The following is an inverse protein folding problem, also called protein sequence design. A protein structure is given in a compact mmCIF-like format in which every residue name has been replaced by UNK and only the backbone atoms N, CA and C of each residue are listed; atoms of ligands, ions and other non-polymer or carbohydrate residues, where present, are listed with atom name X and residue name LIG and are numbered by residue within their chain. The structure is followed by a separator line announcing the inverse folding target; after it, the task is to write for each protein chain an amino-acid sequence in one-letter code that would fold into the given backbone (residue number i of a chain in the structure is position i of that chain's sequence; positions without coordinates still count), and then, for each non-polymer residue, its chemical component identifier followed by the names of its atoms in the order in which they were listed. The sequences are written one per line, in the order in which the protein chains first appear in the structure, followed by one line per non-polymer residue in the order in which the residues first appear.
data_IF_909752299853
#
_entry.id   IF_909752299853
#
_cell.length_a   1.000
_cell.length_b   1.000
_cell.length_c   1.000
_cell.angle_alpha   90.00
_cell.angle_beta   90.00
_cell.angle_gamma   90.00
#
_symmetry.space_group_name_H-M   'P 1'
#
loop_
_entity.id
_entity.type
_entity.pdbx_description
1 polymer ?
#
# COMPACT_ATOMS: atom_id res chain seq x y z
N UNK A 1 7.76 -18.90 -2.13
CA UNK A 1 8.33 -17.41 -2.77
C UNK A 1 7.05 -16.72 -3.90
N UNK A 2 6.98 -15.67 -3.61
CA UNK A 2 6.30 -14.86 -4.23
C UNK A 2 6.25 -15.21 -5.72
N UNK A 3 5.13 -15.25 -6.40
CA UNK A 3 5.05 -14.98 -8.05
C UNK A 3 3.83 -14.06 -8.49
N UNK A 4 4.30 -13.37 -9.33
CA UNK A 4 3.75 -12.29 -10.20
C UNK A 4 2.62 -13.36 -10.88
N UNK A 5 1.46 -12.96 -11.32
CA UNK A 5 0.33 -13.80 -11.80
C UNK A 5 -0.33 -12.90 -12.86
N UNK A 6 -0.52 -12.21 -14.10
CA UNK A 6 -1.38 -11.47 -14.76
C UNK A 6 -2.02 -12.42 -15.88
N UNK A 7 -3.24 -11.49 -16.09
CA UNK A 7 -4.53 -11.54 -16.47
C UNK A 7 -4.91 -13.55 -16.42
N UNK A 8 -4.52 -13.69 -14.78
CA UNK A 8 -5.49 -14.56 -14.21
C UNK A 8 -6.81 -14.24 -14.23
N UNK A 9 -7.63 -15.15 -14.62
CA UNK A 9 -9.04 -15.11 -14.38
C UNK A 9 -9.61 -15.62 -13.24
N UNK A 10 -11.48 -15.62 -13.85
CA UNK A 10 -12.21 -16.25 -12.32
C UNK A 10 -12.13 -17.48 -11.88
N UNK A 11 -10.98 -18.43 -12.73
CA UNK A 11 -10.94 -20.22 -12.32
C UNK A 11 -12.43 -20.76 -11.58
N UNK A 12 -13.76 -20.40 -12.05
CA UNK A 12 -14.98 -20.43 -11.38
C UNK A 12 -15.49 -19.54 -10.34
N UNK A 13 -14.40 -18.56 -9.70
CA UNK A 13 -15.08 -17.95 -8.92
C UNK A 13 -16.41 -17.06 -10.17
N UNK A 14 -17.65 -17.37 -8.98
CA UNK A 14 -18.83 -16.23 -10.07
C UNK A 14 -18.80 -14.58 -9.31
N UNK A 15 -18.00 -14.19 -8.39
CA UNK A 15 -17.93 -12.90 -8.19
C UNK A 15 -16.61 -12.59 -8.97
N UNK A 16 -15.91 -13.42 -9.67
CA UNK A 16 -14.29 -12.97 -10.48
C UNK A 16 -14.90 -12.14 -11.59
N UNK A 17 -15.31 -11.20 -12.44
CA UNK A 17 -15.82 -10.76 -13.38
C UNK A 17 -15.02 -9.67 -14.18
N UNK A 18 -15.08 -9.37 -15.74
CA UNK A 18 -14.00 -8.27 -16.28
C UNK A 18 -14.40 -8.23 -17.53
N UNK A 19 -15.08 -7.00 -18.07
CA UNK A 19 -15.42 -7.11 -19.31
C UNK A 19 -14.47 -6.99 -20.74
N UNK A 20 -13.34 -7.45 -20.25
CA UNK A 20 -11.70 -6.98 -20.93
C UNK A 20 -11.01 -8.71 -20.66
N UNK A 21 -11.92 -9.70 -20.17
CA UNK A 21 -10.72 -10.93 -20.35
C UNK A 21 -9.92 -10.94 -19.31
N UNK A 22 -9.36 -10.10 -18.29
CA UNK A 22 -8.88 -9.34 -17.15
C UNK A 22 -7.57 -9.28 -17.83
N UNK A 23 -7.61 -8.69 -18.98
CA UNK A 23 -6.33 -7.99 -19.48
C UNK A 23 -5.59 -6.94 -18.68
N UNK A 24 -4.53 -6.90 -18.33
CA UNK A 24 -3.96 -5.68 -17.38
C UNK A 24 -4.25 -6.17 -16.06
N UNK A 25 -4.73 -6.99 -15.68
CA UNK A 25 -4.46 -7.24 -14.05
C UNK A 25 -3.74 -8.38 -13.74
N UNK A 26 -2.81 -7.83 -12.60
CA UNK A 26 -1.78 -8.44 -12.32
C UNK A 26 -2.22 -8.61 -10.83
N UNK A 27 -1.40 -9.78 -9.90
CA UNK A 27 -1.66 -10.20 -8.71
C UNK A 27 -0.32 -11.20 -7.90
N UNK A 28 -0.16 -11.02 -7.15
CA UNK A 28 0.72 -11.72 -6.30
C UNK A 28 0.49 -13.08 -5.41
N UNK A 29 0.63 -13.94 -5.87
CA UNK A 29 0.81 -15.12 -5.20
C UNK A 29 1.51 -16.14 -4.62
N UNK A 30 1.44 -15.85 -3.05
CA UNK A 30 2.70 -17.10 -2.50
C UNK A 30 2.79 -18.54 -2.84
N UNK A 31 3.63 -19.58 -3.16
CA UNK A 31 3.47 -20.17 -3.66
C UNK A 31 4.68 -21.11 -2.51
N UNK A 32 4.71 -21.65 -1.56
CA UNK A 32 5.29 -22.57 -0.42
C UNK A 32 6.39 -23.61 -1.26
N UNK A 33 6.37 -23.81 -2.61
CA UNK A 33 6.85 -24.91 -3.47
C UNK A 33 7.11 -24.19 -4.15
N UNK A 34 7.44 -23.24 -4.74
CA UNK A 34 7.74 -22.22 -5.52
C UNK A 34 9.35 -21.99 -5.41
N UNK A 35 10.23 -21.94 -6.59
CA UNK A 35 11.81 -21.20 -6.44
C UNK A 35 12.81 -22.41 -5.87
N UNK A 36 13.48 -22.45 -6.70
CA UNK A 36 15.13 -23.33 -5.97
C UNK A 36 15.63 -22.37 -5.03
N UNK A 37 16.53 -23.35 -4.29
CA UNK A 37 17.04 -22.51 -2.60
C UNK A 37 17.51 -21.08 -3.55
N UNK A 38 18.33 -21.19 -4.13
CA UNK A 38 19.02 -20.09 -4.83
C UNK A 38 18.55 -19.08 -5.13
N UNK A 39 16.90 -19.11 -6.00
CA UNK A 39 16.26 -18.26 -6.57
C UNK A 39 15.54 -17.81 -4.94
N UNK A 40 15.08 -18.45 -4.22
CA UNK A 40 14.78 -17.97 -2.83
C UNK A 40 15.61 -17.12 -2.13
N UNK A 41 17.41 -17.33 -1.83
CA UNK A 41 18.08 -16.77 -1.62
C UNK A 41 18.28 -15.35 -2.16
N UNK A 42 18.33 -15.62 -3.57
CA UNK A 42 18.18 -14.17 -4.31
C UNK A 42 17.08 -13.18 -4.11
N UNK A 43 16.39 -13.94 -3.53
CA UNK A 43 14.60 -12.62 -2.89
C UNK A 43 14.84 -12.45 -1.97
N UNK A 44 15.49 -13.04 -0.93
CA UNK A 44 15.57 -12.62 0.80
C UNK A 44 16.61 -11.38 0.54
N UNK A 45 18.11 -11.93 -0.11
CA UNK A 45 19.12 -10.73 -0.50
C UNK A 45 18.81 -9.27 -0.98
N UNK A 46 17.74 -9.41 -2.04
CA UNK A 46 16.90 -8.04 -2.76
C UNK A 46 16.45 -7.62 -1.39
N UNK A 47 15.41 -8.56 -0.79
CA UNK A 47 14.94 -7.38 0.64
C UNK A 47 16.20 -7.28 1.92
N UNK A 48 16.73 -7.56 1.86
CA UNK A 48 17.48 -7.31 2.91
C UNK A 48 18.27 -6.23 2.25
N UNK A 49 19.19 -6.23 0.83
CA UNK A 49 19.00 -5.16 0.52
C UNK A 49 18.69 -3.90 0.97
N UNK A 50 17.04 -3.98 0.12
CA UNK A 50 16.37 -3.00 0.13
C UNK A 50 16.05 -2.37 1.93
N UNK A 51 15.90 -3.42 2.60
CA UNK A 51 15.95 -2.84 4.07
C UNK A 51 17.71 -2.18 4.35
N UNK A 52 18.28 -2.33 3.94
CA UNK A 52 19.51 -1.79 4.22
C UNK A 52 19.64 0.16 4.09
N UNK A 53 18.75 -0.09 2.80
CA UNK A 53 19.23 1.09 2.00
C UNK A 53 17.67 2.14 1.87
N UNK A 54 16.77 1.39 2.99
CA UNK A 54 15.45 2.17 3.00
C UNK A 54 15.62 3.91 3.55
N UNK A 55 16.52 4.15 3.91
CA UNK A 55 16.58 5.41 4.41
C UNK A 55 17.43 6.06 3.05
N UNK A 56 18.12 5.76 2.39
CA UNK A 56 18.37 6.46 1.26
C UNK A 56 17.81 6.48 -0.66
N UNK A 57 17.10 5.27 -0.38
CA UNK A 57 16.46 4.75 -1.59
C UNK A 57 14.67 4.29 -0.98
N UNK A 58 13.88 5.22 -1.25
CA UNK A 58 12.32 4.58 -0.49
C UNK A 58 11.06 4.47 -1.77
N UNK A 59 11.14 4.11 -3.02
CA UNK A 59 10.37 3.14 -3.54
C UNK A 59 11.44 1.78 -3.86
N UNK A 60 10.47 0.39 -4.21
CA UNK A 60 11.22 -0.99 -4.00
C UNK A 60 11.47 -1.15 -5.29
N UNK A 61 11.34 -0.36 -6.69
CA UNK A 61 11.71 -0.09 -7.91
C UNK A 61 11.13 -1.52 -8.73
N UNK A 62 10.06 -2.07 -7.86
CA UNK A 62 9.16 -3.24 -8.52
C UNK A 62 10.57 -4.90 -8.87
N UNK A 63 11.53 -4.85 -7.98
CA UNK A 63 12.49 -5.38 -8.66
C UNK A 63 12.79 -6.84 -8.48
N UNK A 64 11.74 -7.34 -7.67
CA UNK A 64 11.21 -8.54 -7.43
C UNK A 64 10.28 -9.01 -8.63
N UNK A 65 9.33 -8.07 -9.47
CA UNK A 65 9.04 -8.32 -10.63
C UNK A 65 9.98 -8.38 -11.79
N UNK A 66 11.07 -7.77 -11.80
CA UNK A 66 11.91 -7.56 -12.91
C UNK A 66 12.78 -8.55 -12.80
N UNK A 67 13.23 -8.82 -11.98
CA UNK A 67 13.88 -10.34 -11.25
C UNK A 67 13.35 -11.55 -12.27
N UNK A 68 11.90 -11.87 -11.78
CA UNK A 68 11.06 -12.67 -12.27
C UNK A 68 11.10 -12.96 -14.05
N UNK A 69 10.59 -11.65 -14.76
CA UNK A 69 10.61 -11.11 -15.69
C UNK A 69 11.37 -11.40 -16.67
N UNK A 70 12.56 -10.97 -16.54
CA UNK A 70 14.02 -11.06 -16.98
C UNK A 70 14.39 -12.92 -17.25
N UNK A 71 14.21 -13.11 -16.23
CA UNK A 71 15.00 -14.25 -15.83
C UNK A 71 13.58 -15.52 -16.85
N UNK A 72 12.57 -15.03 -16.78
CA UNK A 72 11.30 -16.04 -17.55
C UNK A 72 11.90 -15.68 -19.02
N UNK A 73 12.49 -14.67 -19.42
CA UNK A 73 12.78 -14.33 -21.18
C UNK A 73 14.04 -14.80 -21.37
N UNK A 74 14.64 -15.30 -20.20
CA UNK A 74 16.69 -15.53 -20.52
C UNK A 74 16.68 -13.98 -20.77
N UNK A 75 16.67 -13.10 -20.37
CA UNK A 75 16.79 -11.90 -20.61
C UNK A 75 18.58 -11.71 -20.65
N UNK A 76 18.91 -11.16 -21.61
CA UNK A 76 20.69 -10.66 -21.02
C UNK A 76 20.40 -9.27 -22.22
N UNK A 77 21.08 -8.11 -21.24
CA UNK A 77 21.49 -6.86 -21.71
C UNK A 77 22.62 -6.73 -22.45
N UNK A 78 22.43 -6.97 -23.96
CA UNK A 78 24.05 -6.90 -25.02
C UNK A 78 24.28 -5.12 -25.26
N UNK A 79 23.29 -4.29 -24.77
CA UNK A 79 23.75 -2.94 -25.58
C UNK A 79 24.53 -2.03 -24.04
N UNK A 80 25.51 -2.09 -24.68
CA UNK A 80 26.30 -1.62 -23.19
C UNK A 80 25.66 -0.42 -22.43
N UNK A 81 25.74 0.12 -21.24
CA UNK A 81 25.57 1.47 -20.53
C UNK A 81 26.39 2.67 -21.18
N UNK A 82 25.64 3.71 -21.58
CA UNK A 82 26.16 5.30 -21.77
C UNK A 82 26.29 5.93 -20.32
N UNK A 83 27.96 6.36 -20.10
CA UNK A 83 27.88 7.22 -19.16
C UNK A 83 27.91 8.47 -19.95
N UNK A 84 27.15 9.57 -19.11
CA UNK A 84 27.64 11.07 -19.56
C UNK A 84 28.05 11.62 -18.43
N UNK A 85 29.05 12.47 -18.35
CA UNK A 85 30.01 12.71 -17.52
C UNK A 85 29.84 14.33 -17.17
N UNK A 86 29.33 15.32 -16.27
CA UNK A 86 29.05 16.51 -15.89
C UNK A 86 29.70 17.42 -17.12
N UNK A 87 28.92 18.33 -17.78
CA UNK A 87 29.91 19.09 -18.52
C UNK A 87 29.59 18.11 -20.28
N UNK A 88 29.93 16.92 -20.12
CA UNK A 88 30.32 16.46 -21.72
C UNK A 88 28.83 16.95 -22.37
N UNK A 89 28.72 16.87 -23.85
CA UNK A 89 27.48 17.01 -24.82
C UNK A 89 27.22 15.91 -25.17
N UNK A 90 25.93 15.70 -25.19
CA UNK A 90 24.76 14.55 -25.57
C UNK A 90 24.93 14.55 -26.62
N UNK A 91 25.40 14.06 -27.44
CA UNK A 91 25.80 13.47 -29.38
C UNK A 91 24.50 12.38 -29.19
N UNK A 92 24.18 12.89 -31.17
CA UNK A 92 22.82 12.06 -31.12
C UNK A 92 23.77 10.45 -31.01
N UNK A 93 24.66 9.71 -31.27
CA UNK A 93 24.83 8.15 -31.10
C UNK A 93 24.90 8.08 -29.45
N UNK A 94 25.33 8.76 -28.38
CA UNK A 94 24.58 8.53 -26.82
C UNK A 94 23.75 8.28 -26.61
N UNK A 95 22.58 9.36 -27.19
CA UNK A 95 21.29 9.52 -26.69
C UNK A 95 20.49 8.01 -27.58
N UNK A 96 20.85 7.66 -28.99
CA UNK A 96 20.60 6.75 -29.69
C UNK A 96 20.95 5.54 -29.11
N UNK A 97 21.79 4.93 -28.79
CA UNK A 97 22.21 4.31 -27.56
C UNK A 97 21.66 3.91 -26.57
N UNK A 98 21.66 5.06 -25.75
CA UNK A 98 20.80 4.77 -24.48
C UNK A 98 19.34 4.36 -24.77
N UNK A 99 18.73 5.20 -25.54
CA UNK A 99 17.57 4.92 -25.89
C UNK A 99 17.02 3.28 -26.34
N UNK A 100 18.11 3.01 -27.00
CA UNK A 100 17.77 1.34 -28.05
C UNK A 100 17.86 0.56 -26.95
N UNK A 101 18.87 0.55 -25.88
CA UNK A 101 19.46 0.24 -24.70
C UNK A 101 18.47 0.17 -23.62
N UNK A 102 17.12 1.39 -23.40
CA UNK A 102 16.10 1.62 -22.37
C UNK A 102 14.95 1.02 -23.17
N UNK A 103 15.00 0.49 -24.57
CA UNK A 103 13.75 0.21 -25.48
C UNK A 103 13.74 -1.35 -25.08
N UNK A 104 15.12 -1.62 -25.27
CA UNK A 104 15.40 -3.27 -25.32
C UNK A 104 15.07 -3.65 -23.69
N UNK A 105 15.04 -3.22 -22.73
CA UNK A 105 15.61 -3.49 -21.75
C UNK A 105 13.29 -3.55 -21.52
N UNK A 106 12.76 -2.59 -21.82
CA UNK A 106 11.55 -2.33 -21.09
C UNK A 106 10.67 -3.09 -22.03
N UNK A 107 10.65 -3.31 -22.97
CA UNK A 107 10.29 -4.59 -24.21
C UNK A 107 10.22 -6.09 -23.58
N UNK A 108 10.86 -6.25 -22.64
CA UNK A 108 11.32 -7.68 -22.23
C UNK A 108 10.94 -7.41 -20.62
N UNK A 109 10.10 -6.48 -20.21
CA UNK A 109 9.47 -6.11 -19.13
C UNK A 109 8.01 -6.55 -19.19
N UNK A 110 7.29 -6.53 -20.75
CA UNK A 110 6.41 -6.26 -21.34
C UNK A 110 5.67 -7.91 -20.62
N UNK A 111 4.22 -8.22 -19.72
CA UNK A 111 3.08 -9.09 -19.83
C UNK A 111 2.72 -9.87 -20.97
N UNK A 112 2.27 -11.14 -20.49
CA UNK A 112 2.12 -11.99 -21.86
C UNK A 112 1.30 -11.58 -22.41
N UNK A 113 0.26 -10.62 -22.18
CA UNK A 113 -1.32 -9.89 -22.45
C UNK A 113 -1.49 -8.43 -22.96
N UNK A 114 0.13 -8.21 -22.62
CA UNK A 114 0.98 -6.83 -23.12
C UNK A 114 0.82 -5.55 -22.53
N UNK A 115 0.24 -5.94 -21.15
CA UNK A 115 0.28 -4.55 -19.70
C UNK A 115 1.61 -4.37 -19.45
N UNK A 116 2.32 -3.26 -18.86
CA UNK A 116 3.48 -3.71 -17.83
C UNK A 116 2.88 -3.38 -16.94
N UNK A 117 3.51 -4.26 -15.88
CA UNK A 117 3.16 -4.80 -14.79
C UNK A 117 3.79 -3.27 -13.71
N UNK A 118 3.13 -3.04 -12.80
CA UNK A 118 4.14 -1.92 -12.17
C UNK A 118 3.62 -1.59 -10.39
N UNK A 119 4.30 -1.67 -9.39
CA UNK A 119 4.05 -1.17 -8.30
C UNK A 119 3.20 0.62 -8.38
N UNK A 120 2.05 0.67 -7.46
CA UNK A 120 1.12 1.75 -8.02
C UNK A 120 1.34 2.35 -6.24
N UNK A 121 1.88 2.53 -5.38
CA UNK A 121 2.32 2.59 -4.08
C UNK A 121 2.53 4.25 -3.99
N UNK A 122 3.10 4.42 -2.38
CA UNK A 122 3.30 5.91 -2.07
C UNK A 122 2.76 6.08 -0.58
N UNK A 123 1.12 6.11 -1.33
CA UNK A 123 0.58 6.43 0.35
C UNK A 123 0.29 5.74 1.57
N UNK A 124 0.76 6.26 2.69
CA UNK A 124 0.71 5.43 3.77
C UNK A 124 -0.45 4.86 4.86
N UNK A 125 -1.50 5.72 3.79
CA UNK A 125 -2.94 5.44 3.99
C UNK A 125 -3.75 4.80 3.39
N UNK A 126 -3.36 3.95 2.68
CA UNK A 126 -3.75 3.44 1.69
C UNK A 126 -3.91 1.96 2.30
N UNK A 127 -3.02 1.55 2.85
CA UNK A 127 -3.03 -0.12 3.25
C UNK A 127 -3.53 0.20 4.60
N UNK A 128 -3.48 0.50 5.74
CA UNK A 128 -4.19 0.44 6.56
C UNK A 128 -5.91 0.88 6.18
N UNK A 129 -6.29 1.69 6.34
CA UNK A 129 -7.44 2.08 6.35
C UNK A 129 -8.52 2.07 4.57
N UNK A 130 -7.68 1.60 3.76
CA UNK A 130 -8.50 2.00 2.24
C UNK A 130 -8.17 1.31 1.13
N UNK A 131 -9.38 1.18 0.83
CA UNK A 131 -10.27 0.07 0.07
C UNK A 131 -9.41 0.29 -1.33
N UNK A 132 -8.81 -0.30 -2.21
CA UNK A 132 -7.93 0.34 -3.45
C UNK A 132 -9.26 -1.69 -4.15
N UNK A 133 -9.79 -0.97 -5.03
CA UNK A 133 -10.74 -1.66 -6.20
C UNK A 133 -10.00 -2.67 -7.21
N UNK A 134 -9.19 -3.70 -6.53
CA UNK A 134 -8.80 -4.83 -7.62
C UNK A 134 -8.79 -6.48 -6.68
N UNK A 135 -9.38 -6.79 -6.66
CA UNK A 135 -9.46 -8.64 -6.73
C UNK A 135 -7.85 -9.02 -7.22
N UNK A 136 -7.83 -10.35 -6.17
CA UNK A 136 -8.64 -10.78 -5.06
C UNK A 136 -8.03 -9.20 -4.30
N UNK A 137 -8.98 -8.46 -3.11
CA UNK A 137 -8.81 -7.82 -2.82
C UNK A 137 -7.39 -6.66 -2.20
N UNK A 138 -6.80 -5.96 -2.71
CA UNK A 138 -6.34 -4.98 -2.19
C UNK A 138 -6.96 -4.36 -0.80
N UNK A 139 -7.40 -5.16 -0.25
CA UNK A 139 -8.23 -4.96 0.70
C UNK A 139 -8.13 -4.25 1.93
N UNK A 140 -8.79 -3.02 2.83
CA UNK A 140 -7.78 -2.73 3.26
C UNK A 140 -7.76 -3.12 5.31
N UNK A 141 -6.75 -3.75 5.42
CA UNK A 141 -6.61 -4.19 7.18
C UNK A 141 -7.83 -4.47 7.72
N UNK A 142 -7.95 -2.70 8.33
CA UNK A 142 -9.05 -2.30 8.68
C UNK A 142 -10.21 -2.38 8.43
N UNK A 143 -11.10 -2.45 7.22
CA UNK A 143 -11.99 -2.86 6.97
C UNK A 143 -12.73 -4.56 6.77
N UNK A 144 -11.20 -5.46 6.64
CA UNK A 144 -11.26 -7.01 6.64
C UNK A 144 -11.36 -7.55 8.00
N UNK A 145 -10.39 -6.55 8.78
CA UNK A 145 -10.75 -6.95 9.97
C UNK A 145 -12.45 -6.86 10.48
N UNK A 146 -12.72 -5.39 10.59
CA UNK A 146 -14.24 -5.43 10.92
C UNK A 146 -15.10 -5.77 10.31
N UNK A 147 -14.91 -6.65 9.09
CA UNK A 147 -15.74 -7.65 8.08
C UNK A 147 -15.90 -9.15 8.55
N UNK A 148 -14.68 -9.23 9.25
CA UNK A 148 -14.57 -10.77 9.94
C UNK A 148 -13.57 -11.10 9.06
N UNK A 149 -13.54 -11.65 8.46
CA UNK A 149 -12.54 -11.94 6.85
C UNK A 149 -11.23 -12.14 6.57
N UNK A 150 -10.22 -11.56 7.81
CA UNK A 150 -8.83 -11.24 7.85
C UNK A 150 -7.97 -12.07 7.83
N UNK A 151 -8.41 -13.31 8.40
CA UNK A 151 -7.54 -14.46 7.71
C UNK A 151 -8.24 -15.32 6.44
N UNK A 152 -9.03 -14.98 5.85
CA UNK A 152 -9.58 -15.96 4.66
C UNK A 152 -8.85 -14.82 3.07
N UNK A 153 -8.95 -13.34 3.51
CA UNK A 153 -8.38 -12.83 2.37
C UNK A 153 -6.72 -12.06 2.70
N UNK A 154 -6.14 -12.22 3.63
CA UNK A 154 -4.95 -12.18 3.86
C UNK A 154 -4.30 -13.91 4.94
N UNK A 155 -3.76 -14.23 3.91
CA UNK A 155 -3.43 -15.43 4.56
C UNK A 155 -2.04 -14.97 5.57
N UNK A 156 -1.16 -15.74 5.87
CA UNK A 156 -0.09 -15.54 7.25
C UNK A 156 0.87 -15.05 6.31
N UNK A 157 1.26 -15.33 5.14
CA UNK A 157 2.46 -15.38 4.17
C UNK A 157 1.91 -13.04 3.24
N UNK A 158 0.47 -13.00 3.46
CA UNK A 158 0.74 -11.73 3.38
C UNK A 158 0.21 -10.89 3.96
N UNK A 159 0.02 -11.21 5.55
CA UNK A 159 0.19 -10.12 6.46
C UNK A 159 1.81 -10.41 7.20
N UNK A 160 2.77 -10.85 6.46
CA UNK A 160 4.30 -10.79 6.77
C UNK A 160 4.60 -10.05 5.98
N UNK A 161 4.26 -9.77 4.92
CA UNK A 161 4.80 -8.97 3.67
C UNK A 161 3.88 -7.36 4.23
N UNK A 162 2.93 -7.51 4.31
CA UNK A 162 1.98 -6.04 4.67
C UNK A 162 2.39 -5.61 5.85
N UNK A 163 3.13 -6.00 7.14
CA UNK A 163 4.05 -5.87 8.29
C UNK A 163 5.40 -5.71 8.06
N UNK A 164 6.14 -5.94 6.68
CA UNK A 164 7.39 -5.90 6.07
C UNK A 164 7.30 -4.50 5.61
N UNK A 165 6.18 -4.36 5.04
CA UNK A 165 6.04 -3.20 4.01
C UNK A 165 5.93 -2.05 4.76
N UNK A 166 5.06 -1.99 6.08
CA UNK A 166 5.36 -1.08 7.31
C UNK A 166 6.47 -0.94 7.85
N UNK A 167 7.50 -1.67 8.01
CA UNK A 167 8.62 -1.51 9.01
C UNK A 167 9.74 -1.08 8.10
N UNK A 168 9.45 -1.36 6.61
CA UNK A 168 10.60 -1.07 5.85
C UNK A 168 10.40 0.68 5.46
N UNK A 169 8.59 0.88 5.74
CA UNK A 169 8.69 2.98 5.22
C UNK A 169 8.79 3.32 6.59
N UNK A 170 9.00 2.87 7.80
CA UNK A 170 9.11 3.64 9.40
C UNK A 170 10.54 4.46 9.56
N UNK A 171 10.03 5.59 9.69
CA UNK A 171 11.27 6.87 9.66
C UNK A 171 12.04 6.43 10.56
N UNK A 172 13.14 7.39 10.97
CA UNK A 172 14.12 7.23 11.85
C UNK A 172 13.83 7.60 13.27
N UNK A 173 12.92 8.64 13.26
CA UNK A 173 12.31 8.90 14.16
C UNK A 173 11.21 8.18 15.34
N UNK A 174 11.06 6.97 14.01
CA UNK A 174 9.81 6.33 14.82
C UNK A 174 8.64 6.16 14.28
N UNK A 175 8.22 7.40 13.39
CA UNK A 175 6.80 7.69 12.93
C UNK A 175 6.85 7.49 11.61
N UNK A 176 5.83 7.74 10.79
CA UNK A 176 5.59 7.34 9.34
C UNK A 176 4.67 8.52 9.00
N UNK A 177 4.85 9.10 7.50
CA UNK A 177 4.85 9.89 6.95
C UNK A 177 3.24 9.77 6.02
N UNK A 178 2.40 10.81 5.38
CA UNK A 178 1.68 10.62 4.87
C UNK A 178 1.96 9.81 3.45
N UNK A 179 2.94 9.98 3.34
CA UNK A 179 3.42 8.71 2.16
C UNK A 179 4.60 8.46 2.20
N UNK A 180 5.75 7.36 1.65
CA UNK A 180 6.87 6.41 1.61
C UNK A 180 8.18 7.56 1.66
N UNK A 181 8.14 8.89 1.01
CA UNK A 181 9.15 9.89 1.46
C UNK A 181 9.14 11.30 2.06
N UNK A 182 7.59 11.29 3.21
CA UNK A 182 7.32 12.51 4.00
C UNK A 182 8.06 12.13 5.03
N UNK A 183 8.25 13.17 6.16
CA UNK A 183 8.45 12.85 7.43
C UNK A 183 7.32 12.52 7.61
N UNK A 184 7.22 11.80 9.06
CA UNK A 184 6.69 11.48 10.22
C UNK A 184 5.34 12.50 10.09
N UNK A 185 4.04 11.89 10.40
CA UNK A 185 2.80 12.60 10.82
C UNK A 185 1.93 11.62 11.84
N UNK A 186 1.20 12.56 12.37
CA UNK A 186 -0.02 12.02 13.63
C UNK A 186 -0.76 10.28 12.86
N UNK A 187 -0.90 11.55 11.15
CA UNK A 187 -1.91 10.40 10.71
C UNK A 187 -1.67 9.53 10.30
N UNK A 188 -0.11 9.12 9.32
CA UNK A 188 0.61 7.91 9.33
C UNK A 188 1.24 7.30 9.96
N UNK A 189 1.55 8.10 11.40
CA UNK A 189 2.12 6.86 12.58
C UNK A 189 0.65 6.63 12.58
N UNK A 190 0.04 7.05 13.60
CA UNK A 190 -1.41 6.41 14.20
C UNK A 190 -2.16 5.00 13.70
N UNK A 191 -2.27 5.64 12.26
CA UNK A 191 -2.46 4.29 10.97
C UNK A 191 -1.52 3.43 11.28
N UNK A 192 -1.01 3.18 10.72
CA UNK A 192 0.51 2.09 10.86
C UNK A 192 0.63 1.59 12.00
N UNK A 193 0.34 2.20 13.00
CA UNK A 193 0.57 1.76 14.36
C UNK A 193 -1.05 0.95 14.75
N UNK A 194 -1.73 1.19 14.57
CA UNK A 194 -3.67 0.44 14.39
C UNK A 194 -3.34 -0.41 13.29
N UNK A 195 -2.38 -0.45 12.21
CA UNK A 195 -2.63 -1.67 11.15
C UNK A 195 -1.58 -3.07 11.73
N UNK A 196 -0.67 -2.25 12.52
CA UNK A 196 0.12 -3.57 13.11
C UNK A 196 -0.24 -3.95 14.00
N UNK A 197 -1.00 -3.31 14.84
CA UNK A 197 -1.75 -4.11 16.32
C UNK A 197 -3.03 -4.51 15.57
N UNK A 198 -3.53 -4.43 15.01
CA UNK A 198 -4.63 -5.64 13.96
C UNK A 198 -4.41 -6.88 13.24
N UNK A 199 -2.76 -6.84 13.09
CA UNK A 199 -2.58 -7.75 12.18
C UNK A 199 -1.67 -9.00 13.26
N UNK A 200 -1.52 -8.37 14.84
CA UNK A 200 -1.31 -9.22 16.07
C UNK A 200 0.23 -8.57 16.66
N UNK A 201 0.46 -7.85 15.71
CA UNK A 201 1.95 -7.24 16.43
C UNK A 201 1.83 -7.15 18.25
N UNK A 202 2.54 -7.08 19.14
CA UNK A 202 2.41 -6.58 20.33
C UNK A 202 2.59 -5.27 20.49
N UNK A 203 2.35 -4.34 21.37
CA UNK A 203 2.75 -3.04 21.64
C UNK A 203 4.47 -2.70 21.89
N UNK A 204 5.23 -3.93 22.23
CA UNK A 204 6.14 -3.79 22.33
C UNK A 204 7.14 -4.82 20.90
N UNK A 205 5.95 -4.75 20.02
CA UNK A 205 6.10 -6.21 18.87
C UNK A 205 6.96 -5.27 17.46
N UNK A 206 6.92 -6.07 16.92
CA UNK A 206 7.20 -5.27 15.51
C UNK A 206 9.24 -5.46 15.16
N UNK A 207 9.33 -5.30 13.76
CA UNK A 207 10.50 -5.65 13.47
C UNK A 207 11.43 -4.52 14.09
N UNK A 208 12.69 -4.32 15.11
CA UNK A 208 13.31 -3.42 15.83
C UNK A 208 12.53 -2.52 16.61
N UNK A 209 11.76 -3.48 17.41
CA UNK A 209 10.25 -2.68 18.43
C UNK A 209 9.82 -1.45 17.38
N UNK A 210 8.93 -1.82 16.59
CA UNK A 210 8.45 -0.70 15.40
C UNK A 210 7.17 -0.32 16.32
N UNK A 211 6.52 -1.08 16.39
CA UNK A 211 5.26 -0.84 17.71
C UNK A 211 5.70 0.22 18.83
N UNK A 212 6.86 0.02 19.62
CA UNK A 212 7.27 1.03 20.36
C UNK A 212 7.43 2.37 20.27
N UNK A 213 8.21 2.45 19.01
CA UNK A 213 8.46 3.42 18.46
C UNK A 213 7.49 4.37 18.42
N UNK A 214 6.80 3.65 17.60
CA UNK A 214 5.33 4.60 17.06
C UNK A 214 4.95 4.75 17.90
N UNK A 215 4.38 4.36 18.93
CA UNK A 215 3.61 4.98 20.37
C UNK A 215 4.60 5.57 20.88
N UNK A 216 5.78 5.90 20.86
CA UNK A 216 6.59 6.88 21.64
C UNK A 216 6.54 8.50 20.84
N UNK A 217 6.72 7.74 19.65
CA UNK A 217 6.68 9.21 18.52
C UNK A 217 5.39 9.70 18.76
N UNK A 218 3.62 9.20 18.89
CA UNK A 218 2.85 9.57 18.45
C UNK A 218 2.69 10.36 20.28
N UNK A 219 2.55 9.80 21.30
CA UNK A 219 2.82 10.24 22.65
C UNK A 219 3.66 11.56 23.07
N UNK A 220 5.20 11.47 22.63
CA UNK A 220 5.94 12.65 21.88
C UNK A 220 5.28 13.57 21.33
N UNK A 221 4.63 13.47 20.74
CA UNK A 221 3.74 14.84 19.72
C UNK A 221 2.64 14.97 20.12
N UNK A 222 1.76 14.60 21.23
CA UNK A 222 0.79 15.08 21.78
C UNK A 222 -0.39 14.23 21.88
N UNK A 223 0.05 12.93 21.03
CA UNK A 223 -1.07 11.66 21.15
C UNK A 223 -1.90 11.83 20.00
N UNK A 224 -2.52 11.22 19.70
CA UNK A 224 -3.84 10.39 18.78
C UNK A 224 -4.78 11.42 18.82
N UNK A 225 -5.04 12.25 19.66
CA UNK A 225 -5.80 13.72 19.84
C UNK A 225 -5.20 14.32 18.60
N UNK A 226 -4.32 14.51 18.11
CA UNK A 226 -3.57 15.85 17.03
C UNK A 226 -4.10 15.19 15.68
N UNK A 227 -4.66 13.83 15.48
CA UNK A 227 -4.71 13.44 14.05
C UNK A 227 -6.00 14.18 13.50
N UNK A 228 -5.31 14.09 12.01
CA UNK A 228 -6.39 14.48 11.25
C UNK A 228 -7.63 13.86 11.25
N UNK A 229 -8.96 14.61 10.21
CA UNK A 229 -10.52 14.51 10.78
C UNK A 229 -10.46 13.65 9.88
N UNK A 230 -9.91 12.92 8.84
CA UNK A 230 -9.95 11.37 8.22
C UNK A 230 -9.40 9.89 9.49
N UNK A 231 -8.31 10.68 10.19
CA UNK A 231 -8.00 10.20 11.21
C UNK A 231 -8.60 9.59 12.59
N UNK A 232 -9.20 10.75 12.71
CA UNK A 232 -10.43 10.83 13.84
C UNK A 232 -11.82 10.05 13.61
N UNK A 233 -12.12 10.07 12.52
CA UNK A 233 -13.32 8.91 12.09
C UNK A 233 -12.86 7.87 11.86
N UNK A 234 -11.21 7.18 11.83
CA UNK A 234 -10.60 5.56 11.79
C UNK A 234 -10.84 5.62 13.52
N UNK A 235 -10.03 6.31 14.72
CA UNK A 235 -10.44 6.24 15.50
C UNK A 235 -11.81 5.77 16.48
N UNK A 236 -12.94 6.63 15.98
CA UNK A 236 -14.34 6.41 15.80
C UNK A 236 -14.60 5.27 15.93
N UNK A 237 -14.45 5.08 14.37
CA UNK A 237 -14.88 3.37 14.09
C UNK A 237 -14.27 2.25 15.22
N UNK A 238 -12.66 2.21 15.17
CA UNK A 238 -12.76 1.77 16.03
C UNK A 238 -12.86 1.65 17.68
N UNK A 239 -14.12 2.84 18.32
CA UNK A 239 -14.07 2.97 19.59
C UNK A 239 -13.23 3.66 20.61
N UNK A 240 -12.00 3.73 19.57
CA UNK A 240 -10.71 4.57 20.44
C UNK A 240 -11.21 5.91 21.11
N UNK A 241 -12.09 6.89 20.40
CA UNK A 241 -12.07 8.29 20.64
C UNK A 241 -14.03 8.17 20.68
N UNK A 242 -14.80 8.77 20.88
CA UNK A 242 -16.01 9.20 21.14
C UNK A 242 -16.23 9.97 19.33
N UNK A 243 -17.38 9.16 18.84
CA UNK A 243 -18.10 10.03 17.55
C UNK A 243 -18.04 11.77 17.46
N UNK A 244 -18.31 12.10 19.25
CA UNK A 244 -18.48 13.78 18.76
C UNK A 244 -16.78 14.23 18.48
N UNK A 245 -15.70 13.60 19.04
CA UNK A 245 -14.19 14.08 18.31
C UNK A 245 -14.21 14.67 17.21
N UNK A 246 -14.88 13.88 16.13
CA UNK A 246 -14.48 14.16 14.80
C UNK A 246 -16.04 15.26 14.31
N UNK A 247 -15.35 16.10 13.17
CA UNK A 247 -16.28 16.78 12.53
C UNK A 247 -17.64 15.99 11.88
N UNK A 248 -18.61 16.63 11.83
CA UNK A 248 -20.08 16.38 11.72
C UNK A 248 -19.82 15.91 10.19
N UNK A 249 -20.48 14.84 9.48
CA UNK A 249 -20.53 14.18 7.94
C UNK A 249 -21.55 13.91 8.11
N UNK A 250 -22.60 14.64 8.31
CA UNK A 250 -24.26 14.47 8.14
C UNK A 250 -24.77 13.89 7.11
N UNK A 251 -25.26 12.49 7.11
CA UNK A 251 -26.00 11.68 5.95
C UNK A 251 -26.92 12.57 5.31
N UNK A 252 -27.69 13.63 5.50
CA UNK A 252 -28.27 14.63 5.26
C UNK A 252 -27.92 15.66 4.02
N UNK A 253 -26.50 16.04 4.26
CA UNK A 253 -25.81 16.48 3.03
C UNK A 253 -25.85 15.60 1.56
N UNK A 254 -26.34 14.16 1.72
CA UNK A 254 -26.84 13.73 0.62
C UNK A 254 -28.11 13.62 -0.03
N UNK A 255 -28.69 14.65 0.87
CA UNK A 255 -30.55 14.48 0.12
C UNK A 255 -30.43 16.25 -0.08
N UNK A 256 -29.46 16.94 -0.67
CA UNK A 256 -29.56 18.57 -0.86
C UNK A 256 -30.09 18.01 -2.23
N UNK A 257 -31.43 19.28 -2.79
CA UNK A 257 -31.52 19.69 -3.96
C UNK A 257 -30.38 19.96 -5.07
N UNK A 258 -30.35 19.12 -6.47
CA UNK A 258 -29.24 19.38 -7.46
C UNK A 258 -28.52 21.14 -7.90
N UNK A 259 -29.59 21.88 -7.68
CA UNK A 259 -29.35 22.98 -7.77
C UNK A 259 -28.58 24.48 -6.75
N UNK A 260 -28.30 23.04 -5.87
CA UNK A 260 -27.40 24.22 -4.62
C UNK A 260 -25.95 24.54 -5.29
N UNK A 261 -25.38 24.89 -5.05
CA UNK A 261 -23.79 25.04 -4.90
C UNK A 261 -23.22 23.95 -4.37
N UNK A 262 -23.43 23.34 -3.28
CA UNK A 262 -22.87 22.88 -2.24
C UNK A 262 -23.38 21.02 -2.49
N UNK A 263 -24.13 21.16 -3.66
CA UNK A 263 -25.12 19.13 -3.69
C UNK A 263 -23.30 18.46 -3.88
N UNK A 264 -23.33 17.18 -3.71
CA UNK A 264 -22.42 16.27 -3.16
C UNK A 264 -21.89 15.75 -4.97
N UNK A 265 -23.28 16.12 -5.81
CA UNK A 265 -22.89 15.57 -7.30
C UNK A 265 -22.09 16.72 -7.90
N UNK A 266 -21.52 17.61 -7.30
CA UNK A 266 -20.42 19.07 -7.85
C UNK A 266 -19.23 19.14 -7.29
N UNK A 267 -19.00 17.84 -6.08
CA UNK A 267 -18.24 17.63 -5.41
C UNK A 267 -17.27 16.69 -6.79
N UNK A 268 -15.80 16.85 -6.21
CA UNK A 268 -14.66 16.26 -7.62
C UNK A 268 -14.64 14.24 -6.77
N UNK A 269 -15.18 13.92 -7.75
CA UNK A 269 -15.53 12.51 -7.59
C UNK A 269 -14.91 11.89 -6.96
N UNK A 270 -13.60 11.73 -5.98
CA UNK A 270 -12.37 10.70 -5.10
C UNK A 270 -13.10 11.08 -3.91
N UNK A 271 -13.31 13.03 -3.32
CA UNK A 271 -14.00 13.46 -2.18
C UNK A 271 -15.42 13.00 -2.15
N UNK A 272 -16.11 12.84 -3.45
CA UNK A 272 -17.68 11.93 -2.83
C UNK A 272 -17.59 10.62 -2.74
N UNK A 273 -16.76 9.80 -3.16
CA UNK A 273 -16.82 8.27 -3.19
C UNK A 273 -15.75 7.87 -1.57
N UNK A 274 -15.36 8.94 -1.07
CA UNK A 274 -15.06 8.71 0.22
C UNK A 274 -15.53 9.09 1.28
N UNK A 275 -16.33 10.71 1.23
CA UNK A 275 -17.56 11.29 2.49
C UNK A 275 -18.74 10.13 2.34
N UNK A 276 -19.29 9.76 1.34
CA UNK A 276 -20.53 8.88 1.18
C UNK A 276 -19.97 7.89 2.38
N UNK A 277 -19.63 6.89 2.24
CA UNK A 277 -19.43 6.06 3.35
C UNK A 277 -19.05 6.83 5.02
N UNK A 278 -17.83 7.36 4.73
CA UNK A 278 -17.91 8.00 5.69
C UNK A 278 -19.02 8.43 6.66
N UNK A 279 -20.06 9.00 5.59
CA UNK A 279 -21.60 10.20 6.71
C UNK A 279 -22.17 9.24 7.13
N UNK A 280 -22.35 7.71 6.40
CA UNK A 280 -22.95 6.76 6.96
C UNK A 280 -22.26 6.54 7.83
N UNK A 281 -21.45 6.23 8.31
CA UNK A 281 -20.99 5.35 9.28
C UNK A 281 -21.11 6.13 10.98
N UNK A 282 -20.80 7.83 10.04
CA UNK A 282 -20.82 8.76 10.94
C UNK A 282 -22.55 8.92 11.41
N UNK A 283 -23.27 9.24 11.05
CA UNK A 283 -25.35 8.70 11.07
C UNK A 283 -25.06 7.87 11.80
N UNK A 284 -24.61 6.94 11.44
CA UNK A 284 -24.67 5.41 12.35
C UNK A 284 -24.37 5.10 13.84
N UNK A 285 -23.46 6.04 13.93
CA UNK A 285 -22.37 6.40 15.14
C UNK A 285 -21.75 4.39 15.39
N UNK A 286 -21.29 4.24 14.63
CA UNK A 286 -20.72 2.64 14.38
C UNK A 286 -19.40 2.45 14.78
N UNK A 287 -19.29 1.27 15.97
CA UNK A 287 -18.20 1.00 16.11
C UNK A 287 -18.03 -0.60 16.29
N UNK A 288 -16.44 -0.45 15.97
CA UNK A 288 -15.94 -2.00 15.97
C UNK A 288 -15.04 -2.04 16.80
N UNK A 289 -15.18 -2.44 18.20
CA UNK A 289 -14.18 -2.93 19.04
C UNK A 289 -12.58 -3.54 18.40
N UNK A 290 -11.69 -3.74 18.68
CA UNK A 290 -10.49 -3.88 18.53
C UNK A 290 -10.13 -4.68 20.10
N UNK A 291 -10.27 -5.50 20.71
CA UNK A 291 -9.28 -6.31 21.85
C UNK A 291 -7.78 -5.41 22.09
N UNK A 292 -7.15 -5.86 21.27
CA UNK A 292 -5.77 -5.43 20.95
C UNK A 292 -5.63 -4.37 21.55
N UNK A 293 -6.43 -2.72 20.80
CA UNK A 293 -5.99 -1.56 21.24
C UNK A 293 -6.69 -1.52 22.63
N UNK A 294 -5.60 -1.42 23.43
CA UNK A 294 -5.83 -1.21 24.77
C UNK A 294 -5.58 0.65 24.63
N UNK A 295 -6.75 1.11 26.30
CA UNK A 295 -7.07 1.96 25.97
C UNK A 295 -5.86 3.76 25.99
N UNK A 296 -4.95 3.55 25.70
CA UNK A 296 -3.80 4.30 25.93
C UNK A 296 -2.73 4.51 24.72
N UNK A 297 -3.08 5.14 23.63
CA UNK A 297 -2.57 5.94 22.08
C UNK A 297 -2.60 7.21 22.12
#
# INVERSE_FOLDING_TARGET
MWKLKTAEGANGNPYLYSTNNFIGRQTWKFDPNAGTPDERAEVEAACQNFFENRFDVKPSGDLLWRMQFLKEKNFKQTIPPVKVEDHEEITYETASTALKRAVHFFSALQARDGHWPAENAGPLFFLPPLVSHDHPPSAPVMCVYITGHLNTVFPAEHRKEILRYIYYHQNKDGGWGLHIEGHSTMFGTVLSYLCMRILGEGPDGGQDNACARGRKWILDHGGATHIPSWGKTWLSIFGVCDWSASNPMPPEFWILPSFLPMHPAKMWCYCRLVYMPMSYLYGKRRIFTVPTLGSKI
#
